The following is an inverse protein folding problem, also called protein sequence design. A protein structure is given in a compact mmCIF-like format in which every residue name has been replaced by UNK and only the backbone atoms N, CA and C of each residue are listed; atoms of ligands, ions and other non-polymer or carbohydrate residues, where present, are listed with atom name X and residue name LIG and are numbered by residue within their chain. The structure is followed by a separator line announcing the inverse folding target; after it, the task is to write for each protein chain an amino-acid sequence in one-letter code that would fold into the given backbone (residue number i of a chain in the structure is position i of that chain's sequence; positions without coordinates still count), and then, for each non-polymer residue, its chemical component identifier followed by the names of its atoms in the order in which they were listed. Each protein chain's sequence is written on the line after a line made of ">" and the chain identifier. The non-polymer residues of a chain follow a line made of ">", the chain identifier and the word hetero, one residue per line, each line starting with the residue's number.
data_IF_067434778368
#
_entry.id   IF_067434778368
#
_cell.length_a   1.000
_cell.length_b   1.000
_cell.length_c   1.000
_cell.angle_alpha   90.00
_cell.angle_beta   90.00
_cell.angle_gamma   90.00
#
_symmetry.space_group_name_H-M   'P 1'
#
loop_
_entity.id
_entity.type
_entity.pdbx_description
1 polymer ?
#
# COMPACT_ATOMS: atom_id res chain seq x y z
N UNK A 1 26.65 -32.42 75.15
CA UNK A 1 27.12 -31.33 74.48
C UNK A 1 27.35 -31.74 72.91
N UNK A 2 26.53 -31.86 72.07
CA UNK A 2 26.67 -32.03 70.80
C UNK A 2 26.58 -30.59 69.49
N UNK A 3 27.96 -31.01 68.62
CA UNK A 3 28.13 -30.33 67.45
C UNK A 3 27.07 -30.15 66.56
N UNK A 4 26.19 -29.32 65.91
CA UNK A 4 25.13 -29.84 64.61
C UNK A 4 26.07 -28.42 64.00
N UNK A 5 26.69 -28.53 62.41
CA UNK A 5 26.94 -28.33 61.41
C UNK A 5 25.74 -27.61 60.45
N UNK A 6 26.49 -26.16 60.69
CA UNK A 6 25.23 -25.59 59.15
C UNK A 6 25.00 -26.20 57.82
N UNK A 7 24.12 -26.18 57.16
CA UNK A 7 24.06 -26.94 55.68
C UNK A 7 23.64 -25.00 54.62
N UNK A 8 24.38 -24.97 54.03
CA UNK A 8 24.44 -23.79 53.28
C UNK A 8 23.50 -23.95 52.04
N UNK A 9 22.27 -23.88 51.68
CA UNK A 9 21.60 -24.67 50.68
C UNK A 9 21.83 -23.01 49.37
N UNK A 10 22.52 -22.83 48.66
CA UNK A 10 22.54 -22.06 47.61
C UNK A 10 20.95 -22.47 46.15
N UNK A 11 20.42 -21.36 46.40
CA UNK A 11 19.68 -21.44 45.54
C UNK A 11 20.02 -20.80 43.85
N UNK A 12 20.05 -21.59 42.95
CA UNK A 12 20.32 -21.12 41.63
C UNK A 12 19.29 -20.36 41.09
N UNK A 13 19.12 -19.08 40.90
CA UNK A 13 18.38 -18.45 39.94
C UNK A 13 18.55 -18.58 38.26
N UNK A 14 18.08 -19.50 37.68
CA UNK A 14 17.58 -20.10 36.34
C UNK A 14 16.37 -18.66 35.58
N UNK A 15 17.50 -17.26 35.26
CA UNK A 15 16.89 -16.55 34.48
C UNK A 15 16.38 -16.87 33.19
N UNK A 16 14.72 -17.22 32.85
CA UNK A 16 13.93 -17.66 31.62
C UNK A 16 14.32 -16.63 31.22
N UNK A 17 14.94 -16.22 30.11
CA UNK A 17 14.92 -14.07 28.93
C UNK A 17 13.19 -15.32 28.39
N UNK A 18 11.81 -15.11 28.93
CA UNK A 18 10.83 -14.86 27.39
C UNK A 18 11.17 -14.22 27.05
N UNK A 19 11.30 -14.45 25.66
CA UNK A 19 11.38 -13.16 24.78
C UNK A 19 10.30 -12.81 24.11
N UNK A 20 9.62 -12.02 24.67
CA UNK A 20 8.23 -11.49 24.35
C UNK A 20 7.86 -11.12 22.88
N UNK A 21 7.64 -11.55 22.14
CA UNK A 21 6.71 -11.49 21.07
C UNK A 21 6.06 -9.94 21.67
N UNK A 22 5.91 -8.93 20.91
CA UNK A 22 4.78 -7.86 21.43
C UNK A 22 4.14 -8.26 19.73
N UNK A 23 2.88 -8.28 20.17
CA UNK A 23 1.93 -8.67 18.73
C UNK A 23 2.02 -6.80 18.49
N UNK A 24 2.37 -6.33 17.45
CA UNK A 24 2.28 -5.16 16.95
C UNK A 24 1.07 -4.53 17.26
N UNK A 25 0.77 -2.69 17.50
CA UNK A 25 -0.58 -2.56 17.98
C UNK A 25 -1.21 -3.31 17.05
N UNK A 26 -2.22 -3.82 17.03
CA UNK A 26 -3.62 -3.85 16.57
C UNK A 26 -4.50 -2.70 17.02
N UNK A 27 -4.96 -1.70 15.68
CA UNK A 27 -4.96 -0.57 15.85
C UNK A 27 -6.52 -0.27 16.59
N UNK A 28 -5.96 -0.14 17.83
CA UNK A 28 -7.40 -0.31 18.48
C UNK A 28 -8.09 1.09 18.46
N UNK A 29 -7.93 2.01 18.13
CA UNK A 29 -8.63 3.18 17.78
C UNK A 29 -9.05 3.26 16.17
N UNK A 30 -9.34 2.14 15.35
CA UNK A 30 -10.00 1.74 14.09
C UNK A 30 -11.55 1.84 14.38
N UNK A 31 -12.07 3.02 14.28
CA UNK A 31 -13.57 2.89 14.03
C UNK A 31 -14.48 2.45 12.59
N UNK A 32 -14.37 1.44 11.84
CA UNK A 32 -14.82 1.38 10.49
C UNK A 32 -16.51 1.81 10.32
N UNK A 33 -16.13 2.65 9.27
CA UNK A 33 -17.53 3.22 8.74
C UNK A 33 -18.82 2.74 8.79
N UNK A 34 -18.42 0.74 8.12
CA UNK A 34 -19.21 0.27 8.05
C UNK A 34 -19.28 -0.76 8.96
N UNK A 35 -20.83 -1.57 9.57
CA UNK A 35 -20.55 -2.36 10.68
C UNK A 35 -21.58 -3.60 10.04
N UNK A 36 -21.63 -4.88 10.47
CA UNK A 36 -22.12 -6.15 10.45
C UNK A 36 -23.65 -5.76 10.49
N UNK A 37 -24.95 -5.89 9.33
CA UNK A 37 -26.10 -5.60 9.69
C UNK A 37 -26.71 -7.16 9.25
N UNK A 38 -28.30 -6.77 9.02
CA UNK A 38 -29.01 -8.30 8.65
C UNK A 38 -28.53 -9.02 7.47
N UNK A 39 -28.07 -7.75 6.00
CA UNK A 39 -27.72 -8.09 5.10
C UNK A 39 -26.96 -8.71 5.13
N UNK A 40 -25.28 -8.12 5.45
CA UNK A 40 -24.12 -8.90 5.71
C UNK A 40 -24.02 -10.23 6.21
N UNK A 41 -24.65 -10.36 7.08
CA UNK A 41 -25.16 -11.49 7.88
C UNK A 41 -25.82 -12.50 7.14
N UNK A 42 -26.84 -12.44 6.22
CA UNK A 42 -27.47 -13.49 5.29
C UNK A 42 -25.87 -13.89 4.36
N UNK A 43 -25.11 -13.39 4.33
CA UNK A 43 -23.98 -14.00 3.58
C UNK A 43 -22.65 -15.23 4.33
N UNK A 44 -23.32 -16.16 3.58
CA UNK A 44 -22.62 -17.66 3.88
C UNK A 44 -21.52 -17.79 3.13
N UNK A 45 -19.97 -17.51 3.72
CA UNK A 45 -18.74 -17.79 2.95
C UNK A 45 -18.17 -18.96 3.43
N UNK A 46 -17.69 -19.51 2.53
CA UNK A 46 -16.74 -20.88 3.06
C UNK A 46 -15.26 -21.31 1.94
N UNK A 47 -14.58 -21.58 2.77
CA UNK A 47 -13.58 -21.88 1.96
C UNK A 47 -12.09 -21.32 2.92
N UNK A 48 -10.73 -21.75 2.31
CA UNK A 48 -9.96 -20.83 3.31
C UNK A 48 -9.49 -19.76 2.37
N UNK A 49 -8.48 -18.79 2.71
CA UNK A 49 -8.12 -17.57 2.61
C UNK A 49 -7.08 -18.03 1.07
N UNK A 50 -7.07 -16.98 0.13
CA UNK A 50 -5.77 -17.79 -1.34
C UNK A 50 -6.41 -19.18 -1.64
N UNK A 51 -7.98 -19.42 -1.53
CA UNK A 51 -8.56 -20.45 -2.15
C UNK A 51 -9.93 -19.71 -2.76
N UNK A 52 -10.35 -19.68 -4.22
CA UNK A 52 -11.91 -19.13 -4.35
C UNK A 52 -13.22 -20.13 -3.37
N UNK A 53 -13.50 -19.10 -2.66
CA UNK A 53 -14.62 -19.43 -1.65
C UNK A 53 -16.12 -19.57 -2.25
N UNK A 54 -16.83 -20.60 -2.02
CA UNK A 54 -18.00 -20.97 -1.93
C UNK A 54 -18.78 -19.55 -1.27
N UNK A 55 -19.95 -19.08 -1.84
CA UNK A 55 -20.31 -17.83 -1.38
C UNK A 55 -22.36 -18.13 -1.70
N UNK A 56 -22.62 -17.91 -0.88
CA UNK A 56 -24.14 -18.30 -0.97
C UNK A 56 -25.16 -16.98 0.07
N UNK A 57 -26.24 -16.66 -0.23
CA UNK A 57 -27.13 -15.87 0.05
C UNK A 57 -28.26 -15.54 -0.09
N UNK A 58 -29.21 -15.11 -0.04
CA UNK A 58 -30.52 -15.25 -0.63
C UNK A 58 -30.87 -14.13 -1.47
N UNK A 59 -31.81 -14.34 -2.95
CA UNK A 59 -31.79 -13.55 -3.54
C UNK A 59 -33.31 -12.92 -3.99
N UNK A 60 -33.71 -11.89 -4.13
CA UNK A 60 -32.45 -10.50 -4.26
C UNK A 60 -32.44 -10.33 -2.46
N UNK A 61 -30.98 -9.84 -2.03
CA UNK A 61 -30.42 -9.28 -1.32
C UNK A 61 -30.06 -7.78 -1.79
N UNK A 62 -31.10 -7.22 -0.94
CA UNK A 62 -31.05 -5.40 -0.73
C UNK A 62 -30.36 -5.25 0.68
N UNK A 63 -29.98 -3.72 0.36
CA UNK A 63 -29.49 -3.11 1.41
C UNK A 63 -29.87 -1.69 1.18
N UNK A 64 -30.20 -0.62 1.88
CA UNK A 64 -30.04 1.13 2.18
C UNK A 64 -29.22 1.38 2.25
N UNK A 65 -27.86 0.49 3.32
CA UNK A 65 -26.86 0.90 3.53
C UNK A 65 -25.62 -0.19 3.18
N UNK A 66 -24.47 0.61 3.38
CA UNK A 66 -23.13 -0.79 2.59
C UNK A 66 -23.21 -1.54 4.58
N UNK A 67 -23.30 -2.41 4.58
CA UNK A 67 -22.78 -3.71 5.33
C UNK A 67 -21.75 -4.25 5.41
N UNK A 68 -20.71 -4.54 6.44
CA UNK A 68 -20.02 -5.51 6.31
C UNK A 68 -20.09 -6.86 7.79
N UNK A 69 -19.21 -8.18 7.44
CA UNK A 69 -19.25 -9.12 8.33
C UNK A 69 -18.05 -9.24 8.04
N UNK A 70 -16.82 -9.85 8.92
CA UNK A 70 -15.58 -10.25 9.03
C UNK A 70 -16.06 -11.96 9.11
N UNK A 71 -15.40 -12.83 8.23
CA UNK A 71 -15.96 -14.27 8.61
C UNK A 71 -14.67 -14.60 8.47
N UNK A 72 -13.58 -14.36 8.17
CA UNK A 72 -12.08 -14.59 8.84
C UNK A 72 -11.30 -13.46 9.02
N UNK A 73 -11.08 -13.55 10.70
CA UNK A 73 -10.14 -12.47 10.84
C UNK A 73 -8.90 -12.39 10.57
N UNK A 74 -8.16 -11.74 10.57
CA UNK A 74 -6.83 -11.11 10.10
C UNK A 74 -6.31 -10.79 10.94
N UNK A 75 -4.59 -11.21 11.20
CA UNK A 75 -3.65 -10.77 12.18
C UNK A 75 -2.61 -9.25 11.53
N UNK A 76 -2.67 -9.40 10.30
CA UNK A 76 -1.90 -8.25 10.26
C UNK A 76 -2.22 -6.70 10.17
N UNK A 77 -1.48 -5.83 9.52
CA UNK A 77 -1.68 -4.43 9.45
C UNK A 77 -3.53 -3.91 9.32
N UNK A 78 -4.34 -3.22 10.05
CA UNK A 78 -5.72 -2.66 9.53
C UNK A 78 -5.57 -1.43 8.26
N UNK A 79 -6.07 -1.57 7.75
CA UNK A 79 -6.46 -0.79 6.19
C UNK A 79 -6.60 0.71 7.14
N UNK A 80 -5.88 1.47 6.56
CA UNK A 80 -6.28 2.97 6.10
C UNK A 80 -6.30 3.70 5.24
N UNK A 81 -7.17 4.73 4.91
CA UNK A 81 -7.73 5.67 3.97
C UNK A 81 -6.42 5.92 3.18
N UNK A 82 -6.08 5.95 1.50
CA UNK A 82 -5.23 6.28 0.84
C UNK A 82 -4.06 5.55 0.70
N UNK A 83 -4.17 4.08 1.19
CA UNK A 83 -3.43 3.26 1.04
C UNK A 83 -4.23 2.21 -0.07
N UNK A 84 -2.83 2.07 -0.72
CA UNK A 84 -3.32 0.76 -1.12
C UNK A 84 -2.89 -0.46 -1.21
N UNK A 85 -3.69 -1.12 -1.85
CA UNK A 85 -4.37 -2.57 -1.07
C UNK A 85 -4.22 -3.75 -2.40
N UNK A 86 -3.86 -4.83 -2.26
CA UNK A 86 -4.32 -5.89 -2.80
C UNK A 86 -4.98 -7.24 -2.34
N UNK A 87 -5.91 -7.77 -2.90
CA UNK A 87 -6.84 -8.47 -2.56
C UNK A 87 -7.45 -9.20 -3.60
N UNK A 88 -7.61 -10.57 -3.12
CA UNK A 88 -8.81 -11.43 -3.78
C UNK A 88 -10.14 -10.76 -4.30
N UNK A 89 -11.05 -11.06 -5.27
CA UNK A 89 -12.05 -10.82 -4.70
C UNK A 89 -13.57 -11.81 -5.43
N UNK A 90 -14.70 -12.26 -4.79
CA UNK A 90 -15.45 -12.09 -5.75
C UNK A 90 -16.97 -12.05 -5.20
N UNK A 91 -16.82 -11.19 -6.33
CA UNK A 91 -18.40 -10.08 -6.71
C UNK A 91 -19.45 -10.60 -7.56
N UNK A 92 -20.75 -10.35 -6.58
CA UNK A 92 -21.81 -10.94 -7.10
C UNK A 92 -23.07 -9.84 -7.22
N UNK A 93 -24.29 -9.83 -8.06
CA UNK A 93 -24.97 -9.22 -8.06
C UNK A 93 -25.96 -9.46 -6.92
N UNK A 94 -26.02 -8.54 -5.99
CA UNK A 94 -27.09 -9.21 -4.92
C UNK A 94 -28.29 -9.66 -5.14
N UNK A 95 -28.87 -8.96 -6.37
CA UNK A 95 -30.40 -9.12 -6.74
C UNK A 95 -30.75 -10.55 -7.62
N UNK A 96 -29.61 -10.43 -8.28
CA UNK A 96 -29.80 -12.10 -9.02
C UNK A 96 -28.85 -13.38 -8.75
N UNK A 97 -27.87 -13.14 -8.50
CA UNK A 97 -27.26 -13.91 -7.47
C UNK A 97 -25.65 -14.15 -8.61
N UNK A 98 -25.86 -13.78 -9.12
CA UNK A 98 -25.11 -13.88 -10.76
C UNK A 98 -23.62 -13.51 -10.57
N UNK A 99 -22.14 -14.19 -10.61
CA UNK A 99 -21.18 -14.12 -10.46
C UNK A 99 -20.76 -12.89 -11.42
N UNK A 100 -20.36 -11.85 -10.91
CA UNK A 100 -19.57 -10.60 -12.29
C UNK A 100 -18.33 -10.10 -12.24
N UNK A 101 -17.32 -11.00 -10.94
CA UNK A 101 -16.32 -11.10 -11.09
C UNK A 101 -15.59 -11.93 -10.47
N UNK A 102 -14.39 -12.83 -10.31
CA UNK A 102 -13.76 -13.75 -9.49
C UNK A 102 -12.07 -13.31 -9.91
N UNK A 103 -11.41 -12.99 -8.77
CA UNK A 103 -10.16 -13.40 -9.03
C UNK A 103 -9.70 -15.06 -9.49
N UNK A 104 -8.43 -15.58 -9.87
CA UNK A 104 -8.21 -16.62 -9.80
C UNK A 104 -7.39 -17.26 -8.84
N UNK A 105 -7.21 -16.77 -7.74
CA UNK A 105 -7.01 -16.96 -6.55
C UNK A 105 -5.45 -17.87 -6.11
N UNK A 106 -4.86 -17.19 -7.07
CA UNK A 106 -3.54 -18.14 -7.58
C UNK A 106 -2.31 -17.65 -6.97
N UNK A 107 -2.75 -16.27 -6.04
CA UNK A 107 -1.71 -15.70 -5.80
C UNK A 107 -1.11 -14.70 -6.52
N UNK A 108 -1.47 -14.65 -8.10
CA UNK A 108 -0.80 -13.83 -9.21
C UNK A 108 -2.17 -12.92 -9.90
N UNK A 109 -3.12 -13.04 -9.94
CA UNK A 109 -4.02 -12.34 -10.42
C UNK A 109 -5.08 -11.57 -9.39
N UNK A 110 -4.36 -10.66 -8.55
CA UNK A 110 -4.89 -9.66 -7.38
C UNK A 110 -5.62 -8.83 -8.00
N UNK A 111 -6.75 -8.71 -7.55
CA UNK A 111 -6.95 -7.05 -8.16
C UNK A 111 -6.47 -5.70 -6.77
N UNK A 112 -5.84 -4.85 -7.66
CA UNK A 112 -5.07 -3.75 -7.05
C UNK A 112 -5.90 -2.59 -6.86
N UNK A 113 -5.95 -1.71 -5.73
CA UNK A 113 -6.73 0.00 -5.91
C UNK A 113 -6.18 0.61 -4.63
N UNK A 114 -6.49 1.99 -4.40
CA UNK A 114 -6.42 2.76 -3.32
C UNK A 114 -8.12 2.85 -2.89
N UNK A 115 -7.52 2.86 -1.34
CA UNK A 115 -8.28 2.83 -0.55
C UNK A 115 -9.12 4.81 -0.42
N UNK A 116 -9.97 5.33 -1.31
CA UNK A 116 -10.07 6.53 -1.49
C UNK A 116 -11.42 6.47 -2.25
N UNK A 117 -11.54 8.06 -2.64
CA UNK A 117 -12.92 8.21 -3.59
C UNK A 117 -13.04 7.84 -5.02
N UNK A 118 -11.79 7.47 -5.53
CA UNK A 118 -11.98 6.99 -7.07
C UNK A 118 -12.62 5.15 -6.90
N UNK A 119 -11.70 4.93 -6.16
CA UNK A 119 -13.05 3.33 -5.34
C UNK A 119 -14.21 3.27 -5.31
N UNK A 120 -14.90 2.34 -5.23
CA UNK A 120 -16.36 2.15 -5.20
C UNK A 120 -16.38 2.77 -3.50
N UNK A 121 -17.04 3.95 -2.80
CA UNK A 121 -17.97 4.14 -1.62
C UNK A 121 -17.91 2.42 -0.79
N UNK A 122 -18.66 1.77 -1.38
CA UNK A 122 -19.01 0.60 -0.87
C UNK A 122 -17.98 -0.24 -0.54
N UNK A 123 -17.19 -0.61 -1.40
CA UNK A 123 -15.52 -0.97 -1.10
C UNK A 123 -14.16 -0.26 -0.30
N UNK A 124 -14.40 0.76 -0.55
CA UNK A 124 -13.56 1.43 0.21
C UNK A 124 -14.45 1.54 1.90
N UNK A 125 -15.51 1.81 1.73
CA UNK A 125 -15.86 1.57 3.49
C UNK A 125 -15.40 0.53 4.31
N UNK A 126 -15.90 -0.36 3.11
CA UNK A 126 -16.21 -2.25 3.55
C UNK A 126 -14.88 -2.39 4.01
N UNK A 127 -13.63 -1.71 3.53
CA UNK A 127 -12.32 -2.51 3.80
C UNK A 127 -11.89 -1.47 4.80
N UNK A 128 -12.16 -0.45 5.10
CA UNK A 128 -11.55 0.30 6.24
C UNK A 128 -11.72 -0.19 7.67
N UNK A 129 -10.45 -0.28 8.29
CA UNK A 129 -10.06 -1.01 9.61
C UNK A 129 -10.48 -2.71 9.15
N UNK A 130 -10.41 -3.24 8.35
CA UNK A 130 -10.13 -4.67 7.72
C UNK A 130 -8.51 -5.03 8.43
N UNK A 131 -8.23 -6.22 8.50
CA UNK A 131 -6.72 -6.77 8.52
C UNK A 131 -6.55 -7.29 7.46
N UNK A 132 -4.85 -6.81 7.57
CA UNK A 132 -4.26 -7.75 6.45
C UNK A 132 -4.48 -9.53 6.78
N UNK A 133 -4.82 -10.31 5.88
CA UNK A 133 -4.89 -12.17 6.09
C UNK A 133 -6.31 -12.51 6.64
N UNK A 134 -7.60 -10.93 6.61
CA UNK A 134 -8.68 -11.05 6.78
C UNK A 134 -9.72 -11.34 5.92
N UNK A 135 -10.47 -12.04 5.67
CA UNK A 135 -11.75 -12.33 4.60
C UNK A 135 -12.87 -11.74 5.11
N UNK A 136 -13.31 -10.53 4.41
CA UNK A 136 -14.53 -9.74 4.49
C UNK A 136 -15.75 -9.85 3.93
N UNK A 137 -16.91 -9.90 4.13
CA UNK A 137 -18.38 -10.22 3.40
C UNK A 137 -19.12 -9.00 2.86
N UNK A 138 -18.59 -8.10 2.09
CA UNK A 138 -19.39 -6.34 2.19
C UNK A 138 -20.75 -6.85 1.62
N UNK A 139 -21.89 -5.74 1.94
CA UNK A 139 -22.98 -5.94 0.79
C UNK A 139 -23.24 -4.43 0.75
N UNK A 140 -22.83 -3.95 -0.46
CA UNK A 140 -23.03 -2.69 -1.10
C UNK A 140 -23.97 -2.06 -1.28
N UNK A 141 -24.70 -1.14 -1.03
CA UNK A 141 -25.97 -0.85 -1.21
C UNK A 141 -25.68 -0.45 -3.04
N UNK A 142 -27.05 0.02 -3.26
CA UNK A 142 -27.27 0.56 -4.57
C UNK A 142 -26.49 1.98 -4.85
N UNK A 143 -26.30 2.63 -4.05
CA UNK A 143 -25.83 4.15 -3.78
C UNK A 143 -24.23 3.91 -3.57
N UNK A 144 -24.02 3.34 -2.69
CA UNK A 144 -22.36 3.14 -2.25
C UNK A 144 -21.62 1.89 -3.70
N UNK A 145 -22.30 1.28 -4.11
CA UNK A 145 -21.63 1.18 -5.00
C UNK A 145 -21.95 1.55 -6.86
N UNK A 146 -22.77 1.82 -7.36
CA UNK A 146 -22.82 2.87 -8.21
C UNK A 146 -23.55 4.28 -8.42
N UNK A 147 -24.27 4.09 -7.60
CA UNK A 147 -25.32 5.53 -7.02
C UNK A 147 -25.48 6.40 -8.09
N UNK A 148 -24.68 7.65 -8.29
CA UNK A 148 -25.17 8.62 -9.71
C UNK A 148 -25.16 7.66 -10.79
N UNK A 149 -23.90 6.91 -10.94
CA UNK A 149 -23.84 6.27 -12.41
C UNK A 149 -24.79 5.64 -12.43
N UNK A 150 -26.26 5.74 -11.89
CA UNK A 150 -27.04 4.57 -12.03
C UNK A 150 -26.97 3.28 -12.27
N UNK A 151 -26.17 2.29 -11.97
CA UNK A 151 -25.58 0.93 -12.69
C UNK A 151 -24.53 0.88 -13.58
N UNK A 152 -24.42 -0.37 -14.28
CA UNK A 152 -23.17 -0.50 -15.06
C UNK A 152 -24.03 -1.90 -15.87
N UNK A 153 -24.15 -1.19 -17.22
CA UNK A 153 -25.26 -2.68 -18.01
C UNK A 153 -24.10 -3.17 -18.60
N UNK A 154 -22.86 -3.15 -19.03
CA UNK A 154 -21.74 -3.92 -19.51
C UNK A 154 -21.37 -5.02 -18.47
N UNK A 155 -21.61 -5.22 -17.27
CA UNK A 155 -21.84 -6.13 -16.31
C UNK A 155 -22.97 -6.36 -15.20
N UNK A 156 -23.78 -6.26 -15.76
CA UNK A 156 -25.34 -6.68 -15.24
C UNK A 156 -25.75 -5.91 -14.32
N UNK A 157 -25.28 -5.12 -14.00
CA UNK A 157 -25.65 -4.27 -12.39
C UNK A 157 -26.65 -3.27 -13.11
N UNK A 158 -27.88 -3.04 -12.59
CA UNK A 158 -28.63 -2.19 -12.79
C UNK A 158 -29.06 -0.99 -11.48
N UNK A 159 -29.82 -0.20 -11.87
CA UNK A 159 -29.01 1.05 -10.75
C UNK A 159 -29.77 0.87 -9.62
N UNK A 160 -30.67 -0.15 -9.05
CA UNK A 160 -31.03 -0.33 -7.77
C UNK A 160 -30.61 -1.42 -7.42
N UNK A 161 -29.60 -2.14 -8.02
CA UNK A 161 -29.14 -3.55 -7.53
C UNK A 161 -27.96 -3.07 -6.46
N UNK A 162 -28.26 -4.10 -5.28
CA UNK A 162 -27.43 -3.76 -4.51
C UNK A 162 -25.54 -5.04 -4.90
N UNK A 163 -24.46 -5.21 -3.92
CA UNK A 163 -23.32 -6.29 -4.20
C UNK A 163 -23.09 -6.32 -3.53
N UNK A 164 -22.62 -8.12 -3.42
CA UNK A 164 -21.73 -8.51 -2.30
C UNK A 164 -20.60 -8.81 -3.08
N UNK A 165 -19.42 -7.87 -2.12
CA UNK A 165 -18.25 -8.92 -2.55
C UNK A 165 -17.60 -9.07 -1.43
N UNK A 166 -16.91 -9.97 -2.03
CA UNK A 166 -16.18 -11.33 -0.51
C UNK A 166 -14.19 -11.07 -1.15
N UNK A 167 -13.90 -10.07 -0.39
CA UNK A 167 -12.55 -9.88 -0.29
C UNK A 167 -11.69 -10.44 0.96
N UNK A 168 -10.79 -11.24 0.26
CA UNK A 168 -9.42 -11.44 0.67
C UNK A 168 -8.38 -10.54 1.06
N UNK A 169 -8.29 -9.76 2.45
CA UNK A 169 -6.91 -8.74 1.90
C UNK A 169 -5.81 -9.58 2.34
N UNK A 170 -4.96 -9.23 1.33
CA UNK A 170 -3.42 -10.14 1.28
C UNK A 170 -2.34 -8.89 1.28
N UNK A 171 -2.63 -7.97 0.72
CA UNK A 171 -1.72 -7.11 1.24
C UNK A 171 -1.98 -5.62 1.74
N UNK A 172 -1.43 -5.04 1.77
CA UNK A 172 -1.55 -3.66 1.78
C UNK A 172 0.02 -2.85 2.28
N UNK A 173 0.32 -1.83 0.85
CA UNK A 173 1.27 -0.39 1.06
C UNK A 173 1.77 0.22 2.03
N UNK A 174 2.50 0.81 2.65
CA UNK A 174 2.55 2.13 3.15
C UNK A 174 1.75 3.26 2.59
N UNK A 175 0.77 4.26 3.10
CA UNK A 175 0.28 5.38 2.44
C UNK A 175 1.59 6.57 1.99
N UNK A 176 2.84 6.19 2.80
CA UNK A 176 3.57 7.66 2.75
C UNK A 176 5.15 6.48 3.54
N UNK A 177 6.19 6.84 3.55
CA UNK A 177 7.55 6.57 4.47
C UNK A 177 7.14 7.36 5.64
N UNK A 178 7.75 6.01 6.60
CA UNK A 178 7.06 6.02 8.05
C UNK A 178 8.21 6.14 9.03
N UNK A 179 9.78 5.78 8.00
CA UNK A 179 10.96 5.42 9.17
C UNK A 179 11.21 6.85 9.88
N UNK A 180 12.65 6.12 10.57
CA UNK A 180 13.18 7.61 11.06
C UNK A 180 13.47 8.30 10.51
N UNK A 181 13.79 9.46 10.64
CA UNK A 181 14.51 10.60 10.48
C UNK A 181 15.63 11.31 10.03
N UNK A 182 16.40 10.86 8.61
CA UNK A 182 17.77 11.17 9.23
C UNK A 182 18.08 12.53 8.71
N UNK A 183 19.64 13.02 9.32
CA UNK A 183 20.08 14.67 8.47
C UNK A 183 20.09 14.89 7.21
N UNK A 184 19.93 16.02 7.17
CA UNK A 184 20.06 16.50 5.54
C UNK A 184 21.03 16.12 5.15
N UNK A 185 21.56 15.47 4.17
CA UNK A 185 22.48 15.74 3.65
C UNK A 185 23.25 17.08 2.57
N UNK A 186 24.28 17.83 3.05
CA UNK A 186 24.51 18.83 2.40
C UNK A 186 25.22 18.63 1.23
N UNK A 187 24.36 19.88 -0.28
CA UNK A 187 24.39 19.61 -1.07
C UNK A 187 23.20 18.88 -2.31
N UNK A 188 22.67 18.50 -1.47
CA UNK A 188 21.51 17.68 -2.22
C UNK A 188 20.09 18.97 -1.63
N UNK A 189 19.14 18.89 -2.60
CA UNK A 189 17.84 19.67 -2.38
C UNK A 189 17.22 19.51 -1.04
N UNK A 190 16.86 20.64 -0.78
CA UNK A 190 16.18 20.75 0.43
C UNK A 190 14.28 20.32 0.52
N UNK A 191 13.99 19.13 1.37
CA UNK A 191 12.79 18.44 1.48
C UNK A 191 11.69 19.26 2.36
N UNK A 192 10.58 19.82 2.49
CA UNK A 192 9.71 19.73 3.26
C UNK A 192 8.08 18.57 2.67
N UNK A 193 8.03 18.39 3.92
CA UNK A 193 6.25 17.54 3.54
C UNK A 193 4.77 18.73 3.71
N UNK A 194 4.00 18.20 3.04
CA UNK A 194 2.96 19.01 3.41
C UNK A 194 2.14 17.95 4.59
N UNK A 195 1.04 18.28 5.07
CA UNK A 195 0.08 17.65 5.58
C UNK A 195 0.13 15.87 5.65
N UNK A 196 -0.59 15.94 4.22
CA UNK A 196 -0.60 14.85 3.46
C UNK A 196 0.56 13.67 3.16
N UNK A 197 1.92 14.76 3.33
CA UNK A 197 3.10 13.37 3.18
C UNK A 197 3.68 14.31 1.93
N UNK A 198 2.88 14.85 0.78
CA UNK A 198 3.09 15.57 -0.71
C UNK A 198 4.88 16.03 -0.13
N UNK A 199 5.57 15.70 -0.70
CA UNK A 199 6.82 16.80 -0.66
C UNK A 199 7.09 18.10 -1.48
N UNK A 200 7.57 19.11 -0.81
CA UNK A 200 7.74 20.63 -1.36
C UNK A 200 9.00 20.42 -1.37
N UNK A 201 10.13 20.48 -2.39
CA UNK A 201 11.59 20.29 -3.21
C UNK A 201 12.25 21.77 -3.57
N UNK A 202 12.97 21.67 -2.75
CA UNK A 202 13.97 23.13 -2.80
C UNK A 202 15.50 22.84 -3.80
N UNK A 203 15.29 23.34 -4.72
CA UNK A 203 16.87 23.17 -5.33
C UNK A 203 17.78 24.06 -5.45
N UNK A 204 18.90 24.17 -4.64
CA UNK A 204 19.96 25.00 -4.28
C UNK A 204 20.47 25.36 -5.83
N UNK A 205 20.90 27.09 -5.76
CA UNK A 205 21.49 27.62 -6.73
C UNK A 205 22.93 27.55 -6.93
N UNK A 206 23.05 26.13 -6.72
CA UNK A 206 24.68 25.69 -6.98
C UNK A 206 24.44 24.76 -8.23
N UNK A 207 25.60 24.61 -9.05
CA UNK A 207 25.70 24.28 -10.21
C UNK A 207 25.07 22.22 -9.90
N UNK A 208 24.14 21.40 -10.48
CA UNK A 208 23.59 20.32 -10.17
C UNK A 208 25.32 19.37 -10.22
N UNK A 209 25.25 18.07 -9.41
CA UNK A 209 26.25 17.17 -9.13
C UNK A 209 26.16 16.69 -10.78
N UNK A 210 27.53 15.93 -10.54
CA UNK A 210 28.06 15.13 -12.25
C UNK A 210 27.79 13.82 -12.31
N UNK A 211 27.66 13.30 -10.68
CA UNK A 211 27.70 11.84 -10.41
C UNK A 211 25.87 11.90 -9.75
N UNK A 212 25.51 10.69 -9.98
CA UNK A 212 23.85 9.96 -9.39
C UNK A 212 24.44 10.54 -7.77
N UNK A 213 23.74 11.13 -6.88
CA UNK A 213 23.95 11.84 -5.38
C UNK A 213 22.24 11.08 -4.89
N UNK A 214 22.33 10.32 -3.44
CA UNK A 214 21.14 9.81 -2.30
C UNK A 214 21.67 10.23 -1.14
N UNK A 215 20.02 10.64 -0.57
CA UNK A 215 20.31 10.69 0.50
C UNK A 215 19.05 10.32 0.71
N UNK A 216 19.14 9.79 2.23
CA UNK A 216 18.46 8.89 3.05
C UNK A 216 17.70 10.10 3.77
N UNK A 217 16.48 10.51 3.54
CA UNK A 217 15.49 11.31 4.21
C UNK A 217 15.14 10.85 5.75
N UNK A 218 14.06 9.43 5.61
CA UNK A 218 13.41 8.90 6.24
C UNK A 218 14.32 7.52 6.17
N UNK A 219 14.62 6.53 7.19
CA UNK A 219 15.16 5.08 6.84
C UNK A 219 14.22 4.08 7.14
N UNK A 220 13.61 3.87 6.84
CA UNK A 220 13.04 2.65 7.01
C UNK A 220 13.47 1.03 7.61
N UNK A 221 12.59 0.12 8.16
CA UNK A 221 13.12 -0.65 8.19
C UNK A 221 12.44 -2.05 7.68
N UNK A 222 11.74 -1.74 6.79
CA UNK A 222 10.93 -3.00 6.04
C UNK A 222 12.22 -3.53 5.13
N UNK A 223 11.53 -4.34 4.20
CA UNK A 223 11.93 -5.15 3.44
C UNK A 223 12.76 -4.14 2.67
N UNK A 224 13.97 -5.09 2.12
CA UNK A 224 15.36 -4.32 1.44
C UNK A 224 14.80 -4.17 -0.37
N UNK A 225 14.42 -3.42 -1.29
CA UNK A 225 14.91 -3.47 -2.33
C UNK A 225 15.66 -3.65 -2.91
N UNK A 226 15.87 -4.96 -3.71
CA UNK A 226 16.73 -6.03 -4.65
C UNK A 226 16.40 -5.18 -6.11
N UNK A 227 17.52 -5.65 -7.26
CA UNK A 227 17.55 -5.64 -8.73
C UNK A 227 16.44 -6.56 -9.03
N UNK A 228 15.59 -6.15 -9.92
CA UNK A 228 14.34 -6.86 -10.30
C UNK A 228 13.38 -6.84 -9.96
N UNK A 229 13.08 -6.32 -8.44
CA UNK A 229 12.16 -6.39 -7.48
C UNK A 229 10.69 -5.49 -8.02
N UNK A 230 9.09 -6.17 -8.03
CA UNK A 230 8.22 -4.51 -8.41
C UNK A 230 8.35 -3.70 -6.75
N UNK A 231 8.89 -2.62 -7.02
CA UNK A 231 8.55 -1.73 -6.16
C UNK A 231 7.16 -0.66 -5.74
N UNK A 232 6.63 -0.93 -4.73
CA UNK A 232 5.49 0.11 -4.74
C UNK A 232 6.16 1.60 -4.54
N UNK A 233 5.75 2.78 -4.58
CA UNK A 233 6.64 3.88 -3.80
C UNK A 233 5.63 5.12 -4.18
N UNK A 234 5.16 6.23 -3.06
CA UNK A 234 5.11 7.64 -3.79
C UNK A 234 6.48 8.11 -4.37
N UNK A 235 6.21 8.91 -5.36
CA UNK A 235 7.61 10.07 -6.05
C UNK A 235 6.99 11.42 -6.61
N UNK A 236 7.87 12.51 -6.59
CA UNK A 236 7.50 13.73 -7.43
C UNK A 236 9.10 14.11 -7.81
N UNK A 237 9.12 13.94 -8.83
CA UNK A 237 9.95 14.51 -10.38
C UNK A 237 9.84 15.99 -10.36
N UNK A 238 11.39 16.87 -10.25
CA UNK A 238 11.54 17.80 -11.05
C UNK A 238 12.68 18.32 -11.60
N UNK A 239 12.72 19.01 -12.60
CA UNK A 239 13.83 19.61 -13.37
C UNK A 239 14.70 20.04 -12.55
N UNK A 240 15.86 19.88 -12.22
CA UNK A 240 17.00 20.72 -11.52
C UNK A 240 17.20 22.57 -11.89
N UNK A 241 17.03 22.46 -13.25
CA UNK A 241 17.35 23.67 -13.74
C UNK A 241 15.87 24.63 -14.26
N UNK A 242 14.77 24.07 -14.10
CA UNK A 242 13.38 25.11 -14.06
C UNK A 242 13.35 24.58 -12.95
N UNK A 243 13.51 24.23 -11.65
CA UNK A 243 12.87 23.96 -10.33
C UNK A 243 11.45 23.37 -10.95
N UNK A 244 10.95 22.65 -12.04
CA UNK A 244 9.60 22.46 -12.27
C UNK A 244 9.02 20.78 -12.34
N UNK A 245 7.93 20.63 -11.53
CA UNK A 245 7.38 19.21 -11.20
C UNK A 245 7.20 18.43 -12.87
N UNK A 246 8.05 17.51 -12.95
CA UNK A 246 7.86 17.04 -14.50
C UNK A 246 6.75 15.87 -14.28
N UNK A 247 6.82 15.51 -13.08
CA UNK A 247 6.07 14.30 -12.70
C UNK A 247 5.87 13.96 -11.40
N UNK A 248 4.44 13.27 -10.78
CA UNK A 248 4.25 12.96 -9.37
C UNK A 248 3.12 11.86 -9.40
N UNK A 249 3.01 11.13 -8.48
CA UNK A 249 2.62 10.04 -7.82
C UNK A 249 1.28 10.73 -7.02
N UNK A 250 1.91 11.90 -6.77
CA UNK A 250 0.94 12.31 -5.54
C UNK A 250 -0.36 13.17 -6.00
N UNK A 251 0.31 13.52 -6.91
CA UNK A 251 -0.53 14.76 -8.23
C UNK A 251 -1.41 13.22 -8.79
N UNK A 252 -1.28 12.34 -9.23
CA UNK A 252 -2.29 11.29 -9.45
C UNK A 252 -3.09 10.89 -8.35
N UNK A 253 -2.79 10.79 -7.10
CA UNK A 253 -3.58 10.32 -6.27
C UNK A 253 -3.29 8.80 -6.06
N UNK A 254 -2.75 7.88 -6.62
CA UNK A 254 -2.00 6.79 -6.40
C UNK A 254 -0.51 6.70 -6.64
N UNK A 255 -0.22 5.58 -5.85
CA UNK A 255 0.96 4.62 -5.76
C UNK A 255 1.26 4.46 -7.31
N UNK A 256 2.66 4.49 -7.74
CA UNK A 256 3.09 4.19 -8.87
C UNK A 256 3.70 2.40 -8.46
N UNK A 257 3.85 1.43 -9.43
CA UNK A 257 4.90 0.56 -8.81
C UNK A 257 6.33 0.69 -10.36
N UNK A 258 7.00 0.42 -9.95
CA UNK A 258 8.36 0.23 -10.79
C UNK A 258 8.95 -1.10 -10.41
N UNK A 259 9.69 -1.91 -11.75
CA UNK A 259 10.43 -2.71 -12.18
C UNK A 259 12.03 -1.83 -11.31
N UNK A 260 12.45 -2.13 -9.84
CA UNK A 260 13.62 -1.58 -9.42
C UNK A 260 14.87 -2.29 -10.41
N UNK A 261 15.26 -2.02 -11.87
CA UNK A 261 16.48 -2.65 -12.60
C UNK A 261 16.64 -1.56 -13.42
N UNK A 262 17.50 -1.64 -14.45
CA UNK A 262 18.12 -0.59 -14.95
C UNK A 262 17.55 -0.84 -16.52
N UNK A 263 16.74 0.24 -17.24
CA UNK A 263 15.68 0.09 -18.13
C UNK A 263 16.56 -0.23 -19.45
N UNK A 264 17.76 0.56 -19.42
CA UNK A 264 18.87 0.08 -20.22
C UNK A 264 19.38 -1.38 -20.55
N UNK A 265 19.16 -2.19 -19.92
CA UNK A 265 19.28 -3.95 -19.61
C UNK A 265 18.05 -4.86 -19.03
N UNK A 266 17.26 -4.24 -18.81
CA UNK A 266 16.17 -4.76 -18.51
C UNK A 266 14.87 -4.33 -19.00
N UNK A 267 14.19 -5.05 -19.26
CA UNK A 267 12.89 -4.78 -20.38
C UNK A 267 11.81 -4.61 -19.18
N UNK A 268 11.36 -3.24 -19.13
CA UNK A 268 10.07 -3.16 -18.13
C UNK A 268 11.08 -2.04 -16.62
N UNK A 269 12.39 -2.45 -16.81
CA UNK A 269 12.95 -1.21 -15.95
C UNK A 269 13.06 0.14 -16.26
N UNK A 270 13.21 1.07 -15.20
CA UNK A 270 13.09 2.73 -15.23
C UNK A 270 14.75 3.29 -15.47
N UNK A 271 14.80 4.66 -16.10
CA UNK A 271 16.45 5.24 -15.98
C UNK A 271 17.03 4.69 -15.07
N UNK A 272 17.82 4.56 -15.13
CA UNK A 272 19.18 4.15 -14.56
C UNK A 272 19.66 4.77 -13.02
N UNK A 273 19.44 5.80 -12.95
CA UNK A 273 19.53 6.50 -11.67
C UNK A 273 18.50 6.50 -11.01
N UNK A 274 17.08 6.14 -11.46
CA UNK A 274 16.16 6.21 -10.10
C UNK A 274 16.27 4.55 -9.79
N UNK A 275 16.21 3.43 -10.54
CA UNK A 275 16.74 2.05 -9.90
C UNK A 275 17.81 1.80 -8.83
N UNK A 276 19.06 2.89 -9.43
CA UNK A 276 20.21 2.89 -8.85
C UNK A 276 19.81 3.69 -7.54
N UNK A 277 19.21 4.36 -7.38
CA UNK A 277 18.55 4.87 -5.79
C UNK A 277 17.89 4.10 -4.90
N UNK A 278 16.99 3.73 -5.37
CA UNK A 278 16.55 2.68 -4.81
C UNK A 278 16.78 0.83 -4.61
N UNK A 279 17.72 0.47 -4.95
CA UNK A 279 18.07 -0.50 -4.95
C UNK A 279 19.00 -0.90 -3.46
N UNK A 280 18.79 -1.40 -2.71
CA UNK A 280 19.54 -1.53 -1.41
C UNK A 280 18.83 -0.80 -0.26
N UNK A 281 17.81 0.38 -0.52
CA UNK A 281 16.52 1.23 0.17
C UNK A 281 16.02 -0.11 1.20
N UNK A 282 15.29 0.69 2.22
CA UNK A 282 13.91 -0.10 2.58
C UNK A 282 12.86 0.54 2.52
N UNK A 283 11.65 -0.57 2.57
CA UNK A 283 10.32 0.15 2.76
C UNK A 283 10.33 0.63 4.15
N UNK A 284 9.42 1.79 4.02
CA UNK A 284 9.35 2.98 5.23
C UNK A 284 10.85 3.98 4.89
N UNK A 285 11.66 4.20 3.79
CA UNK A 285 12.33 5.11 3.52
C UNK A 285 11.92 5.63 2.54
N UNK A 286 11.82 7.22 3.11
CA UNK A 286 12.55 8.23 2.11
C UNK A 286 13.34 8.59 1.95
N UNK A 287 13.68 8.75 0.47
CA UNK A 287 14.79 9.37 -0.17
C UNK A 287 15.09 10.30 -1.40
N UNK A 288 15.76 11.74 -0.93
CA UNK A 288 15.84 12.36 -2.53
C UNK A 288 16.94 11.74 -3.39
N UNK A 289 17.33 12.12 -4.61
CA UNK A 289 18.12 11.71 -5.48
C UNK A 289 18.13 12.60 -6.32
N UNK A 290 19.07 12.87 -6.92
CA UNK A 290 19.69 13.64 -7.84
C UNK A 290 20.44 12.82 -9.56
N UNK A 291 20.19 13.14 -9.87
CA UNK A 291 20.31 11.94 -11.37
C UNK A 291 20.88 13.13 -12.06
N UNK A 292 22.24 13.00 -12.97
CA UNK A 292 22.57 13.75 -14.06
C UNK A 292 22.09 13.02 -15.32
N UNK A 293 22.15 13.95 -16.17
CA UNK A 293 21.95 13.01 -17.61
C UNK A 293 21.64 12.01 -18.44
N UNK A 294 23.14 11.69 -17.91
CA UNK A 294 23.61 9.87 -18.18
C UNK A 294 22.93 8.89 -17.03
N UNK A 295 22.57 9.56 -16.05
CA UNK A 295 21.29 8.78 -15.13
C UNK A 295 20.07 8.55 -15.31
N UNK A 296 19.88 9.50 -16.51
CA UNK A 296 18.10 10.18 -16.65
C UNK A 296 17.94 9.93 -18.13
N UNK A 297 17.06 10.90 -18.71
CA UNK A 297 17.45 10.94 -20.14
C UNK A 297 18.57 11.19 -20.90
N UNK A 298 19.23 11.44 -21.03
CA UNK A 298 20.94 11.59 -21.61
C UNK A 298 20.58 12.75 -22.47
N UNK A 299 21.42 12.88 -23.69
CA UNK A 299 20.33 13.78 -24.89
C UNK A 299 19.18 13.90 -25.43
N UNK A 300 18.05 13.12 -25.02
CA UNK A 300 16.94 12.76 -25.17
C UNK A 300 15.89 13.84 -24.72
N UNK A 301 15.17 14.55 -25.17
CA UNK A 301 14.25 15.81 -24.77
C UNK A 301 12.61 14.86 -24.56
N UNK A 302 11.76 14.89 -23.69
CA UNK A 302 10.73 14.46 -23.58
C UNK A 302 9.56 15.94 -23.93
N UNK A 303 8.65 15.47 -23.56
CA UNK A 303 7.09 17.13 -23.44
C UNK A 303 7.95 18.05 -22.67
N UNK A 304 8.14 17.41 -21.44
CA UNK A 304 8.25 18.25 -20.05
C UNK A 304 9.59 18.21 -19.20
N UNK A 305 10.56 17.38 -20.40
CA UNK A 305 12.67 17.31 -19.57
C UNK A 305 12.73 17.80 -20.94
N UNK A 306 13.99 18.74 -21.03
CA UNK A 306 14.42 19.04 -21.93
C UNK A 306 16.04 18.62 -21.95
N UNK A 307 16.68 18.24 -23.26
CA UNK A 307 17.64 16.97 -22.96
C UNK A 307 18.82 17.79 -22.52
N UNK A 308 19.35 16.91 -21.54
CA UNK A 308 20.62 17.11 -21.05
C UNK A 308 20.17 17.75 -19.41
N UNK A 309 19.09 17.29 -19.39
CA UNK A 309 18.55 17.60 -17.77
C UNK A 309 19.22 17.17 -16.81
N UNK A 310 19.42 17.68 -15.61
CA UNK A 310 19.54 16.82 -14.35
C UNK A 310 17.90 16.98 -13.62
N UNK A 311 17.21 15.36 -13.31
CA UNK A 311 16.46 15.30 -12.53
C UNK A 311 16.99 15.38 -11.24
N UNK A 312 15.50 15.67 -10.32
CA UNK A 312 15.22 15.71 -8.54
C UNK A 312 14.21 14.60 -8.38
N UNK A 313 14.50 13.09 -7.82
CA UNK A 313 13.06 12.90 -7.16
C UNK A 313 12.94 12.43 -5.58
N UNK A 314 12.33 12.79 -5.25
CA UNK A 314 11.86 12.29 -3.60
C UNK A 314 10.76 11.49 -3.83
N UNK A 315 11.48 10.18 -3.47
CA UNK A 315 10.45 8.97 -3.50
C UNK A 315 10.38 8.44 -1.87
N UNK A 316 9.35 7.71 -1.42
CA UNK A 316 8.70 7.46 -0.16
C UNK A 316 8.58 5.58 -0.90
N UNK A 317 8.98 4.48 -0.14
CA UNK A 317 9.23 3.27 -0.47
C UNK A 317 8.12 2.72 0.52
N UNK A 318 7.27 2.02 -0.20
CA UNK A 318 5.96 1.95 -0.22
C UNK A 318 5.36 0.40 0.47
N UNK A 319 6.21 -0.27 -0.43
CA UNK A 319 6.45 -1.50 -0.03
C UNK A 319 7.15 -2.12 -1.86
N UNK A 320 6.96 -4.12 -1.62
CA UNK A 320 8.08 -4.61 -2.56
C UNK A 320 7.49 -6.02 -2.33
N UNK A 321 7.36 -6.05 -3.64
CA UNK A 321 6.42 -7.07 -4.35
C UNK A 321 8.09 -7.92 -5.34
#
# INVERSE_FOLDING_TARGET
>A
MRKVPALIATAGLVLATLTACSPGPANADCTAPVSSGDASKLVSVTGEIGSAPTVDFPTPLKTDATQRSTIIEGTGPGLVEGQKVQVDLSVFNATTGESIEQSSYDGTSMASFVLNDQTLTGLTDGLLCAQVGSRVAVVASAEDAFGPAGGNADIGVAADDSLVFVLDVVKSYLTRADGADQLPVAGLPAVVLAEDGTPGITIPSAKPPTDLKVGVLKKGDGETVTDGSTVTVHYTGVVWDTKEVFDSSWAAGAPAAFVAADGSTTEGGVIPGFANALIGQTVGSQIVAVLPPDQAYGDQATDTIPAGSTLVFVVDILGVD
#
